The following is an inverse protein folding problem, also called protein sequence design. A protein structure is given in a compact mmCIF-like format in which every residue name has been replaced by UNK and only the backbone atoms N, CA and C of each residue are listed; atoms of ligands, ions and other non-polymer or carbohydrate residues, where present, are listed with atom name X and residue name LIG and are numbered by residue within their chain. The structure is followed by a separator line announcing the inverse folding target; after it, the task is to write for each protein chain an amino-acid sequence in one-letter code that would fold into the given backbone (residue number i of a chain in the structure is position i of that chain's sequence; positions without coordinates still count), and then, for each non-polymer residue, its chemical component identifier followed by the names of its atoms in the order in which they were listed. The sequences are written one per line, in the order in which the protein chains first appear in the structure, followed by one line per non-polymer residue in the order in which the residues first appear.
data_IF_045243180868
#
_entry.id   IF_045243180868
#
_cell.length_a   1.000
_cell.length_b   1.000
_cell.length_c   1.000
_cell.angle_alpha   90.00
_cell.angle_beta   90.00
_cell.angle_gamma   90.00
#
_symmetry.space_group_name_H-M   'P 1'
#
loop_
_entity.id
_entity.type
_entity.pdbx_description
1 polymer ?
#
# COMPACT_ATOMS: atom_id res chain seq x y z
N UNK A 1 55.15 -2.82 -4.79
CA UNK A 1 54.39 -3.13 -6.08
C UNK A 1 52.78 -3.56 -6.01
N UNK A 2 51.67 -3.02 -5.85
CA UNK A 2 51.25 -3.36 -7.14
C UNK A 2 50.13 -4.64 -7.41
N UNK A 3 49.33 -4.97 -6.81
CA UNK A 3 48.07 -4.47 -7.53
C UNK A 3 47.26 -5.56 -7.29
N UNK A 4 45.84 -4.95 -6.24
CA UNK A 4 44.48 -4.42 -7.08
C UNK A 4 43.63 -5.80 -7.40
N UNK A 5 42.41 -6.17 -6.55
CA UNK A 5 41.45 -6.30 -7.20
C UNK A 5 40.96 -8.33 -7.29
N UNK A 6 39.47 -8.71 -7.03
CA UNK A 6 38.27 -8.41 -7.51
C UNK A 6 38.00 -8.66 -6.76
N UNK A 7 36.96 -8.03 -5.85
CA UNK A 7 35.07 -7.88 -5.23
C UNK A 7 34.21 -8.26 -6.75
N UNK A 8 34.06 -10.09 -6.68
CA UNK A 8 33.36 -10.31 -7.73
C UNK A 8 31.78 -10.45 -6.72
N UNK A 9 31.01 -9.33 -6.50
CA UNK A 9 29.84 -8.99 -6.18
C UNK A 9 28.96 -9.89 -7.40
N UNK A 10 28.49 -11.27 -6.95
CA UNK A 10 27.71 -11.84 -8.08
C UNK A 10 26.17 -11.47 -7.57
N UNK A 11 26.00 -10.71 -8.66
CA UNK A 11 24.86 -10.03 -9.13
C UNK A 11 23.92 -11.43 -9.19
N UNK A 12 22.61 -10.93 -8.28
CA UNK A 12 21.55 -11.92 -8.53
C UNK A 12 20.62 -11.64 -9.93
N UNK A 13 20.98 -12.02 -11.06
CA UNK A 13 20.91 -11.93 -12.21
C UNK A 13 19.00 -12.97 -12.16
N UNK A 14 18.14 -12.26 -11.28
CA UNK A 14 17.29 -13.05 -11.64
C UNK A 14 15.92 -12.21 -12.92
N UNK A 15 16.00 -12.90 -13.79
CA UNK A 15 15.22 -12.67 -15.01
C UNK A 15 13.72 -12.95 -14.39
N UNK A 16 13.12 -11.32 -14.15
CA UNK A 16 11.92 -10.54 -14.49
C UNK A 16 12.20 -9.71 -15.02
N UNK A 17 11.84 -9.17 -16.17
CA UNK A 17 11.28 -7.39 -16.14
C UNK A 17 10.59 -7.08 -15.34
N UNK A 18 11.02 -7.12 -13.93
CA UNK A 18 9.99 -6.43 -12.93
C UNK A 18 9.92 -5.44 -13.22
N UNK A 19 8.68 -5.00 -13.87
CA UNK A 19 7.76 -3.75 -13.48
C UNK A 19 8.00 -2.92 -12.56
N UNK A 20 8.67 -1.33 -12.71
CA UNK A 20 8.58 -1.20 -11.63
C UNK A 20 8.05 -0.42 -11.05
N UNK A 21 7.79 1.37 -10.32
CA UNK A 21 6.97 2.15 -10.08
C UNK A 21 6.52 3.21 -11.21
N UNK A 22 7.22 3.03 -12.45
CA UNK A 22 6.91 3.40 -14.03
C UNK A 22 5.57 2.71 -14.60
N UNK A 23 5.71 1.14 -14.11
CA UNK A 23 4.70 0.75 -14.85
C UNK A 23 3.46 0.06 -13.47
N UNK A 24 3.05 0.65 -12.62
CA UNK A 24 2.32 0.29 -11.60
C UNK A 24 2.58 -0.58 -10.42
N UNK A 25 3.87 -0.64 -10.24
CA UNK A 25 4.77 -2.44 -9.60
C UNK A 25 5.38 -1.40 -8.34
N UNK A 26 5.04 -2.04 -7.15
CA UNK A 26 6.30 -1.91 -6.25
C UNK A 26 5.49 -3.29 -5.06
N UNK A 27 7.08 -3.91 -4.67
CA UNK A 27 7.48 -4.55 -3.61
C UNK A 27 6.13 -5.99 -4.12
N UNK A 28 6.54 -6.01 -5.45
CA UNK A 28 5.85 -7.37 -6.05
C UNK A 28 4.72 -7.26 -6.59
N UNK A 29 3.68 -6.42 -6.32
CA UNK A 29 2.31 -5.98 -6.55
C UNK A 29 2.02 -4.87 -7.49
N UNK A 30 0.62 -4.95 -8.21
CA UNK A 30 0.31 -4.19 -8.99
C UNK A 30 -0.33 -3.33 -8.88
N UNK A 31 -0.54 -1.75 -8.91
CA UNK A 31 -1.85 -1.31 -9.03
C UNK A 31 -3.09 -1.33 -9.77
N UNK A 32 -4.04 -2.09 -9.44
CA UNK A 32 -5.61 -1.99 -10.32
C UNK A 32 -5.84 -3.47 -10.42
N UNK A 33 -4.41 -4.44 -10.09
CA UNK A 33 -4.71 -5.76 -10.28
C UNK A 33 -5.38 -6.47 -8.86
N UNK A 34 -6.12 -7.80 -8.99
CA UNK A 34 -6.47 -8.39 -7.61
C UNK A 34 -5.79 -9.15 -6.93
N UNK A 35 -5.79 -8.62 -6.05
CA UNK A 35 -5.28 -9.58 -4.91
C UNK A 35 -5.90 -10.98 -4.51
N UNK A 36 -5.08 -11.77 -4.76
CA UNK A 36 -5.92 -13.26 -4.44
C UNK A 36 -5.88 -13.49 -3.24
N UNK A 37 -6.94 -13.89 -2.25
CA UNK A 37 -7.39 -14.33 -0.63
C UNK A 37 -7.10 -15.43 -0.65
N UNK A 38 -6.93 -16.29 0.05
CA UNK A 38 -6.49 -17.17 0.52
C UNK A 38 -6.66 -17.18 2.37
N UNK A 39 -7.03 -18.35 2.88
CA UNK A 39 -7.49 -18.51 4.02
C UNK A 39 -6.83 -18.12 5.31
N UNK A 40 -5.23 -17.96 4.91
CA UNK A 40 -3.97 -17.41 5.39
C UNK A 40 -4.30 -15.75 5.69
N UNK A 41 -5.08 -15.34 4.51
CA UNK A 41 -4.76 -13.56 3.99
C UNK A 41 -4.91 -13.03 5.37
N UNK A 42 -4.44 -12.15 5.93
CA UNK A 42 -4.10 -11.24 7.25
C UNK A 42 -4.89 -9.85 6.39
N UNK A 43 -5.90 -9.06 7.11
CA UNK A 43 -6.25 -7.69 7.16
C UNK A 43 -7.14 -6.90 7.89
N UNK A 44 -7.79 -5.67 7.62
CA UNK A 44 -8.46 -5.13 8.45
C UNK A 44 -8.98 -4.15 7.48
N UNK A 45 -10.12 -3.89 8.59
CA UNK A 45 -10.62 -2.48 7.45
C UNK A 45 -9.79 -1.32 8.45
N UNK A 46 -9.80 -0.06 7.37
CA UNK A 46 -9.14 1.11 8.27
C UNK A 46 -10.58 1.86 8.39
N UNK A 47 -9.98 3.23 9.07
CA UNK A 47 -10.87 4.00 9.52
C UNK A 47 -11.38 4.55 8.41
N UNK A 48 -11.52 4.95 7.31
CA UNK A 48 -11.84 5.23 6.01
C UNK A 48 -12.42 4.37 4.96
N UNK A 49 -12.41 3.23 5.60
CA UNK A 49 -14.16 1.88 5.06
C UNK A 49 -13.07 0.99 3.96
N UNK A 50 -11.66 1.42 3.76
CA UNK A 50 -10.69 0.75 2.84
C UNK A 50 -10.62 -0.82 3.47
N UNK A 51 -9.82 -1.89 2.72
CA UNK A 51 -9.99 -3.57 3.51
C UNK A 51 -7.88 -2.59 3.06
N UNK A 52 -7.52 -3.01 4.19
CA UNK A 52 -6.19 -3.13 4.15
C UNK A 52 -5.74 -4.70 4.30
N UNK A 53 -4.90 -5.42 3.01
CA UNK A 53 -4.44 -6.90 3.21
C UNK A 53 -3.03 -6.33 3.59
N UNK A 54 -2.52 -7.16 4.56
CA UNK A 54 -1.09 -7.45 4.45
C UNK A 54 -0.47 -8.39 3.64
N UNK A 55 0.50 -7.87 3.05
CA UNK A 55 0.89 -9.17 2.01
C UNK A 55 1.52 -10.10 2.30
N UNK A 56 1.33 -10.75 1.95
CA UNK A 56 1.64 -12.51 2.12
C UNK A 56 3.40 -12.62 1.72
N UNK A 57 3.61 -12.59 0.36
CA UNK A 57 5.18 -12.77 0.11
C UNK A 57 5.51 -11.47 -0.56
N UNK A 58 5.60 -10.49 0.48
CA UNK A 58 6.38 -9.02 -0.07
C UNK A 58 7.66 -9.41 -0.77
N UNK A 59 8.22 -8.69 -1.85
CA UNK A 59 9.46 -8.44 -2.36
C UNK A 59 10.08 -6.97 -2.07
N UNK A 60 10.07 -7.37 -0.38
CA UNK A 60 10.50 -5.98 0.27
C UNK A 60 12.09 -6.05 0.83
N UNK A 61 12.86 -5.04 1.12
CA UNK A 61 14.37 -5.30 1.83
C UNK A 61 13.83 -4.99 3.93
N UNK A 62 14.90 -5.56 4.30
CA UNK A 62 14.59 -5.58 5.76
C UNK A 62 14.77 -4.69 6.58
N UNK A 63 14.49 -3.44 6.02
CA UNK A 63 14.11 -2.23 6.43
C UNK A 63 12.53 -1.85 7.33
N UNK A 64 11.77 -2.82 6.07
CA UNK A 64 10.73 -3.04 5.82
C UNK A 64 9.95 -3.99 6.97
N UNK A 65 9.43 -3.55 8.29
CA UNK A 65 8.24 -4.92 8.98
C UNK A 65 7.38 -5.59 8.09
N UNK A 66 6.56 -4.91 7.24
CA UNK A 66 5.61 -5.41 6.57
C UNK A 66 5.05 -4.51 5.43
N UNK A 67 4.23 -4.92 4.11
CA UNK A 67 3.79 -4.94 3.10
C UNK A 67 2.13 -4.60 3.33
N UNK A 68 1.29 -3.39 3.05
CA UNK A 68 0.18 -3.29 3.04
C UNK A 68 -0.22 -2.55 1.50
N UNK A 69 -1.56 -3.74 1.32
CA UNK A 69 -2.01 -3.20 -0.05
C UNK A 69 -3.45 -2.44 0.50
N UNK A 70 -3.79 -1.40 0.50
CA UNK A 70 -5.09 -0.79 0.19
C UNK A 70 -6.31 -1.52 -1.25
N UNK A 71 -6.92 -1.94 -0.56
CA UNK A 71 -7.77 -3.04 -2.10
C UNK A 71 -9.43 -2.21 -1.62
N UNK A 72 -10.27 -2.60 -2.72
CA UNK A 72 -11.51 -2.61 -2.70
C UNK A 72 -12.06 -4.01 -2.38
N UNK A 73 -13.33 -3.51 -1.16
CA UNK A 73 -13.62 -4.39 -0.38
C UNK A 73 -14.72 -5.48 -0.65
N UNK A 74 -14.68 -5.74 -2.41
CA UNK A 74 -15.32 -6.92 -2.84
C UNK A 74 -14.13 -7.91 -3.47
N UNK A 75 -13.61 -7.30 -4.30
CA UNK A 75 -12.72 -7.35 -5.55
C UNK A 75 -11.62 -7.51 -5.30
N UNK A 76 -10.90 -7.09 -4.04
CA UNK A 76 -9.78 -7.22 -3.72
C UNK A 76 -8.52 -6.50 -4.73
N UNK A 77 -9.02 -5.37 -5.39
CA UNK A 77 -8.76 -4.23 -6.46
C UNK A 77 -7.46 -3.77 -5.66
N UNK A 78 -6.22 -3.80 -5.68
CA UNK A 78 -5.54 -2.92 -5.26
C UNK A 78 -5.39 -1.05 -5.64
N UNK A 79 -5.40 -0.72 -4.51
CA UNK A 79 -5.85 1.06 -4.95
C UNK A 79 -4.32 1.60 -4.31
N UNK A 80 -3.61 1.11 -3.17
CA UNK A 80 -2.46 1.66 -2.45
C UNK A 80 -1.59 0.11 -2.28
N UNK A 81 -0.52 0.25 -2.68
CA UNK A 81 0.99 -0.51 -2.20
C UNK A 81 1.70 0.10 -0.96
N UNK A 82 1.64 0.26 0.00
CA UNK A 82 2.81 0.35 1.22
C UNK A 82 3.98 -0.62 1.58
N UNK A 83 5.12 -0.39 1.78
CA UNK A 83 6.03 -0.62 3.11
C UNK A 83 5.98 0.25 3.58
N UNK A 84 6.41 -0.83 5.10
CA UNK A 84 5.77 0.37 6.52
C UNK A 84 7.83 0.05 7.11
N UNK A 85 8.20 0.89 7.56
CA UNK A 85 9.23 0.65 8.12
C UNK A 85 9.09 1.47 9.63
N UNK A 86 9.81 0.74 10.65
CA UNK A 86 9.05 1.29 11.98
C UNK A 86 10.05 1.69 12.91
N UNK A 87 9.91 3.01 13.42
CA UNK A 87 11.14 3.76 14.41
C UNK A 87 10.59 4.32 15.63
N UNK A 88 11.68 4.16 16.56
CA UNK A 88 11.21 4.17 17.53
C UNK A 88 11.39 6.30 18.04
N UNK A 89 11.92 7.09 17.29
CA UNK A 89 11.95 8.47 17.48
C UNK A 89 12.32 8.67 15.81
N UNK A 90 11.56 9.93 16.28
CA UNK A 90 11.29 10.86 14.94
C UNK A 90 12.47 10.92 14.36
N UNK A 91 13.46 11.21 14.77
CA UNK A 91 14.64 11.47 13.63
C UNK A 91 14.90 10.31 13.17
N UNK A 92 14.97 9.51 13.86
CA UNK A 92 15.12 7.73 13.03
C UNK A 92 14.00 7.97 12.07
N UNK A 93 12.76 8.07 12.23
CA UNK A 93 11.92 8.12 11.40
C UNK A 93 12.28 9.26 9.81
N UNK A 94 13.28 10.41 10.66
CA UNK A 94 13.60 11.05 9.47
C UNK A 94 14.48 10.63 8.50
N UNK A 95 15.43 10.56 9.28
CA UNK A 95 16.87 9.29 8.46
C UNK A 95 16.36 8.64 8.07
N UNK A 96 15.43 7.53 7.94
CA UNK A 96 15.45 6.58 7.41
C UNK A 96 13.89 7.29 5.78
N UNK A 97 13.41 8.40 6.25
CA UNK A 97 12.42 8.73 5.06
C UNK A 97 13.85 9.84 4.35
N UNK A 98 14.31 10.47 4.98
CA UNK A 98 15.28 11.08 3.90
C UNK A 98 16.22 9.63 2.89
N UNK A 99 16.40 9.14 3.48
CA UNK A 99 17.33 7.89 2.71
C UNK A 99 16.58 7.18 1.40
N UNK A 100 15.24 7.16 1.81
CA UNK A 100 14.48 6.32 1.04
C UNK A 100 14.15 7.41 -0.27
N UNK A 101 14.05 8.74 0.58
CA UNK A 101 13.39 9.79 -0.83
C UNK A 101 14.82 10.07 -2.09
N UNK A 102 15.78 10.17 -1.24
CA UNK A 102 17.29 10.38 -1.89
C UNK A 102 17.65 8.84 -2.73
N UNK A 103 17.49 7.38 -2.26
CA UNK A 103 17.48 6.46 -2.99
C UNK A 103 16.18 6.52 -4.12
N UNK A 104 15.16 6.69 -4.17
CA UNK A 104 14.04 6.86 -5.11
C UNK A 104 13.80 7.58 -5.75
N UNK A 105 14.26 9.11 -5.60
CA UNK A 105 15.21 10.20 -6.60
C UNK A 105 15.93 9.64 -7.58
N UNK A 106 16.99 8.88 -7.19
CA UNK A 106 18.42 8.32 -7.69
C UNK A 106 17.72 7.27 -8.35
N UNK A 107 16.79 6.29 -8.23
CA UNK A 107 17.09 5.08 -8.95
C UNK A 107 15.72 5.57 -10.00
N UNK A 108 15.29 6.75 -9.78
CA UNK A 108 13.54 6.45 -10.78
C UNK A 108 13.83 8.16 -11.34
N UNK A 109 15.01 8.74 -11.22
CA UNK A 109 15.83 10.45 -11.44
C UNK A 109 14.84 10.15 -13.47
N UNK A 110 14.90 9.21 -14.18
CA UNK A 110 15.30 9.34 -15.44
C UNK A 110 13.81 8.88 -16.00
N UNK A 111 12.45 8.45 -15.24
CA UNK A 111 11.44 7.71 -15.64
C UNK A 111 10.41 8.87 -14.85
N UNK A 112 10.23 9.32 -13.73
CA UNK A 112 9.45 9.65 -12.81
C UNK A 112 9.93 11.23 -13.04
N UNK A 113 8.71 12.20 -12.25
CA UNK A 113 9.02 13.53 -12.62
C UNK A 113 8.46 13.97 -10.78
N UNK A 114 9.47 14.58 -10.30
CA UNK A 114 9.18 15.39 -9.22
C UNK A 114 7.85 15.57 -9.12
N UNK A 115 6.75 16.05 -7.90
CA UNK A 115 6.04 16.73 -7.84
C UNK A 115 6.20 17.04 -6.22
N UNK A 116 4.97 18.51 -6.09
CA UNK A 116 4.38 18.81 -5.19
C UNK A 116 4.05 17.64 -3.70
N UNK A 117 4.93 17.46 -2.81
CA UNK A 117 4.79 16.59 -2.33
C UNK A 117 3.74 16.92 -0.57
N UNK A 118 2.80 16.17 -0.73
CA UNK A 118 2.16 16.24 0.57
C UNK A 118 2.63 16.83 2.05
N UNK A 119 1.74 17.28 2.80
CA UNK A 119 2.34 18.18 3.92
C UNK A 119 3.19 16.63 5.16
N UNK A 120 2.53 15.90 4.85
CA UNK A 120 3.67 14.80 5.94
C UNK A 120 4.26 13.88 4.63
N UNK A 121 4.40 13.92 3.40
CA UNK A 121 5.33 13.35 2.58
C UNK A 121 6.65 14.23 2.28
N UNK A 122 7.91 13.22 2.41
CA UNK A 122 9.11 13.67 1.90
C UNK A 122 9.56 13.51 0.96
N UNK A 123 8.75 13.04 -0.18
CA UNK A 123 8.42 12.57 -1.50
C UNK A 123 7.53 12.21 -2.06
N UNK A 124 7.43 12.74 -3.33
CA UNK A 124 6.66 12.51 -4.35
C UNK A 124 6.55 12.51 -5.79
N UNK A 125 6.47 11.49 -6.21
CA UNK A 125 7.48 11.28 -7.73
C UNK A 125 6.16 10.53 -8.49
N UNK A 126 5.90 11.14 -9.73
CA UNK A 126 4.88 11.10 -10.95
C UNK A 126 5.57 10.04 -11.61
N UNK A 127 5.11 8.95 -12.07
CA UNK A 127 5.71 7.66 -12.44
C UNK A 127 4.42 7.04 -13.60
N UNK A 128 5.32 7.19 -15.39
CA UNK A 128 4.55 6.56 -15.86
C UNK A 128 3.42 7.22 -16.39
N UNK A 129 2.75 8.83 -15.66
CA UNK A 129 1.76 9.83 -16.04
C UNK A 129 0.44 9.43 -14.87
N UNK A 130 0.68 8.19 -14.43
CA UNK A 130 -0.36 7.70 -13.48
C UNK A 130 -0.38 6.95 -11.80
N UNK A 131 1.13 6.68 -11.93
CA UNK A 131 1.10 6.35 -10.71
C UNK A 131 2.20 7.50 -9.78
N UNK A 132 2.39 7.55 -8.42
CA UNK A 132 2.57 8.54 -7.69
C UNK A 132 3.53 7.48 -6.74
N UNK A 133 4.77 7.43 -6.61
CA UNK A 133 5.63 6.88 -5.72
C UNK A 133 5.98 8.26 -4.36
N UNK A 134 5.43 7.74 -3.18
CA UNK A 134 5.74 8.24 -2.37
C UNK A 134 6.49 8.05 -1.00
N UNK A 135 7.11 8.62 -0.39
CA UNK A 135 7.24 8.77 0.55
C UNK A 135 7.13 9.18 2.18
N UNK A 136 6.66 8.72 2.67
CA UNK A 136 5.58 9.85 3.91
C UNK A 136 5.70 9.01 4.93
N UNK A 137 5.92 10.07 6.21
CA UNK A 137 5.81 10.23 7.63
C UNK A 137 4.99 10.30 8.64
N UNK A 138 4.82 9.51 9.45
CA UNK A 138 3.64 9.69 10.10
C UNK A 138 3.86 9.29 11.77
N UNK A 139 3.43 10.22 12.65
CA UNK A 139 3.54 9.98 14.16
C UNK A 139 2.79 8.71 14.76
N UNK A 140 3.63 8.54 15.66
CA UNK A 140 2.58 7.05 16.30
C UNK A 140 1.87 7.52 17.15
N UNK A 141 0.34 6.94 16.61
CA UNK A 141 -0.61 6.97 17.27
C UNK A 141 -1.41 6.93 18.75
N UNK A 142 -1.90 7.28 19.79
CA UNK A 142 -2.23 7.22 21.02
C UNK A 142 -1.93 5.84 21.85
N UNK A 143 -2.53 5.00 21.07
CA UNK A 143 -2.04 3.54 21.49
C UNK A 143 -0.23 2.80 20.93
N UNK A 144 0.43 3.50 19.91
CA UNK A 144 1.32 2.92 19.44
C UNK A 144 2.89 3.75 19.83
N UNK A 145 3.99 2.82 19.76
CA UNK A 145 5.04 3.65 20.50
C UNK A 145 6.19 3.79 19.21
N UNK A 146 6.15 3.65 18.16
CA UNK A 146 6.74 3.89 16.80
C UNK A 146 5.88 4.38 15.70
N UNK A 147 7.19 5.93 15.48
CA UNK A 147 7.25 6.56 14.06
C UNK A 147 6.84 5.62 13.06
N UNK A 148 6.15 5.61 12.31
CA UNK A 148 5.85 5.17 10.52
C UNK A 148 6.57 5.78 9.47
N UNK A 149 7.52 5.31 8.94
CA UNK A 149 7.73 5.75 7.25
C UNK A 149 7.30 4.73 6.72
N UNK A 150 6.41 5.01 5.45
CA UNK A 150 5.92 4.62 4.19
C UNK A 150 6.49 5.25 3.31
N UNK A 151 6.85 3.46 2.90
CA UNK A 151 7.31 3.83 1.03
C UNK A 151 6.12 2.98 0.01
N UNK A 152 5.73 3.85 -0.64
CA UNK A 152 4.48 3.26 -1.19
C UNK A 152 4.21 4.06 -2.50
N UNK A 153 3.04 3.44 -3.47
CA UNK A 153 2.56 3.76 -4.66
C UNK A 153 1.37 3.83 -5.03
N UNK A 154 0.54 4.66 -5.14
CA UNK A 154 -0.53 4.75 -5.63
C UNK A 154 -0.75 5.72 -7.02
N UNK A 155 -2.39 5.67 -6.95
CA UNK A 155 -3.12 6.16 -8.49
C UNK A 155 -2.63 7.99 -8.34
N UNK A 156 -2.41 7.97 -9.54
CA UNK A 156 -2.02 9.81 -9.25
C UNK A 156 -3.57 10.43 -9.50
N UNK A 157 -3.90 11.04 -9.14
CA UNK A 157 -5.39 11.83 -8.93
C UNK A 157 -5.77 12.35 -10.01
N UNK A 158 -4.76 12.75 -11.08
CA UNK A 158 -5.38 12.99 -12.56
C UNK A 158 -5.54 11.76 -13.27
N UNK A 159 -4.85 10.51 -12.72
CA UNK A 159 -5.42 9.32 -13.73
C UNK A 159 -6.79 9.00 -13.41
N UNK A 160 -6.93 8.98 -14.86
CA UNK A 160 -8.53 8.17 -15.25
C UNK A 160 -8.41 6.93 -14.75
N UNK A 161 -7.60 5.81 -14.57
CA UNK A 161 -7.65 4.81 -13.44
C UNK A 161 -7.89 5.18 -12.69
N UNK A 162 -7.57 6.02 -11.46
CA UNK A 162 -7.54 6.60 -10.23
C UNK A 162 -9.16 6.70 -10.22
N UNK A 163 -9.86 7.56 -11.10
CA UNK A 163 -11.16 7.62 -11.09
C UNK A 163 -12.08 6.53 -10.94
N UNK A 164 -12.12 5.47 -12.03
CA UNK A 164 -12.64 4.23 -12.01
C UNK A 164 -12.61 3.44 -10.74
N UNK A 165 -10.97 3.27 -10.11
CA UNK A 165 -11.01 2.60 -9.26
C UNK A 165 -11.30 3.08 -7.59
N UNK A 166 -11.43 4.42 -7.46
CA UNK A 166 -12.40 5.25 -6.73
C UNK A 166 -13.47 5.06 -6.67
N UNK A 167 -14.42 5.13 -8.02
CA UNK A 167 -15.44 4.44 -8.15
C UNK A 167 -16.16 3.01 -8.05
N UNK A 168 -15.45 2.34 -8.07
CA UNK A 168 -15.58 0.47 -7.51
C UNK A 168 -15.74 0.66 -6.16
N UNK A 169 -14.41 1.51 -5.79
CA UNK A 169 -14.24 1.01 -4.12
C UNK A 169 -15.86 2.00 -3.36
N UNK A 170 -16.37 2.68 -3.98
CA UNK A 170 -17.09 3.52 -3.41
C UNK A 170 -18.54 2.80 -3.97
N UNK A 171 -18.63 2.00 -4.94
CA UNK A 171 -19.83 0.95 -5.56
C UNK A 171 -19.73 -0.01 -4.36
N UNK A 172 -18.67 -0.80 -4.13
CA UNK A 172 -18.58 -2.06 -3.84
C UNK A 172 -18.86 -2.04 -1.92
N UNK A 173 -18.33 -0.96 -1.46
CA UNK A 173 -18.93 -0.27 0.02
C UNK A 173 -20.27 0.05 0.09
N UNK A 174 -20.70 0.44 -0.85
CA UNK A 174 -22.16 0.96 -0.79
C UNK A 174 -23.23 -0.56 -0.67
N UNK A 175 -22.67 -1.51 -1.73
CA UNK A 175 -23.47 -3.44 -1.95
C UNK A 175 -22.70 -3.49 -0.65
N UNK A 176 -21.91 -3.52 0.08
CA UNK A 176 -21.43 -4.38 1.35
C UNK A 176 -22.00 -3.74 2.72
N UNK A 177 -22.90 -2.33 2.62
CA UNK A 177 -23.41 -1.80 3.87
C UNK A 177 -25.12 -2.20 3.21
N UNK A 178 -25.44 -1.95 2.43
CA UNK A 178 -26.85 -2.72 1.87
C UNK A 178 -27.02 -4.49 2.26
N UNK A 179 -25.85 -4.71 2.02
CA UNK A 179 -26.08 -6.58 2.55
C UNK A 179 -25.55 -6.53 4.11
N UNK A 180 -24.83 -6.04 4.70
CA UNK A 180 -25.15 -6.05 5.97
C UNK A 180 -26.20 -5.66 6.69
N UNK A 181 -26.94 -4.59 6.40
CA UNK A 181 -28.34 -4.55 6.24
C UNK A 181 -29.57 -5.40 6.56
N UNK A 182 -29.38 -5.70 5.39
CA UNK A 182 -29.92 -7.12 4.98
C UNK A 182 -30.24 -8.47 6.42
N UNK A 183 -29.08 -8.41 6.22
CA UNK A 183 -28.63 -9.83 7.36
C UNK A 183 -29.18 -9.15 8.91
N UNK A 184 -28.77 -8.11 9.45
CA UNK A 184 -29.43 -7.52 10.54
C UNK A 184 -30.69 -7.39 10.35
N UNK A 185 -31.77 -7.06 9.77
CA UNK A 185 -33.34 -6.83 9.30
C UNK A 185 -33.86 -8.66 9.29
N UNK A 186 -32.98 -9.80 8.50
CA UNK A 186 -32.94 -10.99 8.51
C UNK A 186 -32.99 -11.52 10.25
N UNK A 187 -32.01 -11.07 10.47
CA UNK A 187 -31.64 -11.76 11.69
C UNK A 187 -33.18 -11.24 13.03
N UNK A 188 -33.20 -9.75 13.02
CA UNK A 188 -34.29 -9.04 13.52
C UNK A 188 -35.45 -9.70 13.59
N UNK A 189 -35.40 -10.26 12.21
CA UNK A 189 -37.07 -11.00 11.95
C UNK A 189 -37.59 -12.33 12.29
N UNK A 190 -36.53 -13.19 12.78
CA UNK A 190 -35.91 -14.62 13.43
C UNK A 190 -36.24 -14.38 14.85
N UNK A 191 -35.61 -13.44 15.33
CA UNK A 191 -36.03 -13.12 16.89
C UNK A 191 -37.05 -12.83 17.23
N UNK A 192 -37.84 -11.92 16.77
CA UNK A 192 -39.05 -11.13 16.81
C UNK A 192 -40.31 -12.71 16.99
N UNK A 193 -40.07 -13.89 15.55
CA UNK A 193 -40.88 -14.95 15.26
C UNK A 193 -40.85 -16.01 16.78
N UNK A 194 -39.38 -16.20 16.85
CA UNK A 194 -39.28 -16.41 18.35
C UNK A 194 -39.63 -16.08 19.70
N UNK A 195 -39.87 -14.90 19.73
CA UNK A 195 -40.00 -14.46 20.74
C UNK A 195 -41.52 -14.63 21.04
N UNK A 196 -42.51 -14.62 19.83
CA UNK A 196 -43.74 -14.36 20.03
C UNK A 196 -44.45 -15.74 19.39
N UNK A 197 -43.66 -17.00 20.05
CA UNK A 197 -43.90 -18.14 19.91
C UNK A 197 -43.91 -18.94 21.09
N UNK A 198 -43.22 -17.78 22.27
CA UNK A 198 -43.81 -18.50 23.61
C UNK A 198 -44.74 -17.71 24.04
#
# INVERSE_FOLDING_TARGET
MRMLLVVIAVLWFWKGASAGPPEGELFGYKLGSKYPITDSTQGYFSLMGAIVVIADKPEKSDDFRRVELITSPKTFTIANIHGIAEAVGKKEAEDIAARYADLLKTLHADKCLEEEAAPYETLSLLCGGCYELYVAQFSPRENEKEHKVYVGLRFSHECATSKEILAQMKRERAELETEGKLHRLEQARKEQKLRGLQ
#
